data_IF_527813038305
#
_entry.id   IF_527813038305
#
_cell.length_a   1.000
_cell.length_b   1.000
_cell.length_c   1.000
_cell.angle_alpha   90.00
_cell.angle_beta   90.00
_cell.angle_gamma   90.00
#
_symmetry.space_group_name_H-M   'P 1'
#
loop_
_entity.id
_entity.type
_entity.pdbx_description
1 polymer ?
#
# COMPACT_ATOMS: atom_id res chain seq x y z
N UNK A 1 -55.70 14.60 -32.01
CA UNK A 1 -56.08 13.30 -32.00
C UNK A 1 -56.42 12.97 -32.97
N UNK A 2 -55.39 12.48 -33.80
CA UNK A 2 -55.22 11.53 -35.31
C UNK A 2 -54.32 10.45 -34.66
N UNK A 3 -55.60 9.39 -34.78
CA UNK A 3 -54.81 8.33 -34.63
C UNK A 3 -55.02 6.98 -35.93
N UNK A 4 -54.11 6.25 -36.58
CA UNK A 4 -54.57 5.23 -37.32
C UNK A 4 -54.77 5.48 -38.86
N UNK A 5 -53.88 5.07 -39.44
CA UNK A 5 -53.64 4.11 -40.67
C UNK A 5 -52.67 3.95 -41.70
N UNK A 6 -51.55 3.55 -41.04
CA UNK A 6 -50.48 2.58 -42.34
C UNK A 6 -50.19 0.86 -41.80
N UNK A 7 -51.33 0.37 -42.35
CA UNK A 7 -51.19 -1.10 -42.96
C UNK A 7 -50.75 -1.32 -44.11
N UNK A 8 -49.56 -1.20 -44.50
CA UNK A 8 -49.54 -1.85 -46.15
C UNK A 8 -48.15 -2.36 -45.81
N UNK A 9 -48.06 -3.65 -45.75
CA UNK A 9 -48.07 -5.31 -46.47
C UNK A 9 -47.15 -4.94 -46.84
N UNK A 10 -45.92 -5.40 -47.05
CA UNK A 10 -45.72 -7.00 -46.69
C UNK A 10 -44.37 -7.52 -47.12
N UNK A 11 -43.52 -8.45 -46.66
CA UNK A 11 -42.56 -9.28 -46.91
C UNK A 11 -41.47 -8.77 -47.42
N UNK A 12 -40.12 -8.58 -46.55
CA UNK A 12 -39.22 -9.03 -47.66
C UNK A 12 -38.23 -9.82 -46.32
N UNK A 13 -38.68 -11.25 -46.14
CA UNK A 13 -37.93 -12.15 -45.21
C UNK A 13 -36.52 -12.58 -46.37
N UNK A 14 -35.53 -12.28 -45.62
CA UNK A 14 -34.50 -12.57 -45.96
C UNK A 14 -33.60 -12.64 -44.38
N UNK A 15 -33.69 -14.08 -44.27
CA UNK A 15 -32.39 -14.55 -42.64
C UNK A 15 -30.70 -14.18 -43.49
N UNK A 16 -29.89 -13.09 -42.64
CA UNK A 16 -28.98 -13.36 -42.94
C UNK A 16 -28.27 -13.01 -41.28
N UNK A 17 -27.94 -14.45 -40.87
CA UNK A 17 -27.45 -14.77 -39.35
C UNK A 17 -26.11 -14.83 -39.39
N UNK A 18 -25.09 -13.50 -39.51
CA UNK A 18 -24.17 -14.01 -39.13
C UNK A 18 -23.67 -12.93 -37.67
N UNK A 19 -23.27 -13.46 -36.80
CA UNK A 19 -23.32 -12.98 -35.36
C UNK A 19 -22.29 -11.74 -35.17
N UNK A 20 -22.71 -11.22 -35.00
CA UNK A 20 -21.74 -9.70 -34.00
C UNK A 20 -22.37 -10.18 -32.77
N UNK A 21 -22.86 -10.51 -31.77
CA UNK A 21 -22.47 -10.45 -30.35
C UNK A 21 -21.95 -9.44 -29.91
N UNK A 22 -22.16 -8.32 -29.55
CA UNK A 22 -21.39 -7.69 -29.21
C UNK A 22 -21.02 -7.92 -27.78
N UNK A 23 -19.96 -8.84 -28.07
CA UNK A 23 -19.16 -9.22 -26.91
C UNK A 23 -18.48 -7.31 -26.48
N UNK A 24 -19.38 -7.06 -25.13
CA UNK A 24 -19.82 -5.88 -24.32
C UNK A 24 -17.69 -6.32 -23.64
N UNK A 25 -16.83 -5.60 -24.63
CA UNK A 25 -15.50 -5.95 -23.79
C UNK A 25 -15.75 -5.11 -22.99
N UNK A 26 -15.38 -6.03 -21.02
CA UNK A 26 -15.39 -5.28 -20.42
C UNK A 26 -14.70 -4.36 -20.25
N UNK A 27 -14.82 -3.21 -20.19
CA UNK A 27 -14.41 -2.12 -20.04
C UNK A 27 -13.27 -2.40 -18.88
N UNK A 28 -12.29 -1.91 -19.29
CA UNK A 28 -10.98 -2.18 -18.28
C UNK A 28 -11.22 -1.11 -17.17
N UNK A 29 -11.92 -2.44 -15.67
CA UNK A 29 -11.99 -1.97 -14.77
C UNK A 29 -10.88 -1.08 -14.14
N UNK A 30 -10.99 0.05 -13.74
CA UNK A 30 -9.60 0.50 -13.39
C UNK A 30 -8.89 0.13 -12.26
N UNK A 31 -8.08 -0.77 -12.03
CA UNK A 31 -7.37 -1.46 -11.01
C UNK A 31 -7.28 -0.54 -10.39
N UNK A 32 -8.22 -0.99 -9.11
CA UNK A 32 -7.73 0.07 -7.73
C UNK A 32 -7.31 -1.25 -6.84
N UNK A 33 -6.84 -0.53 -5.96
CA UNK A 33 -6.75 -1.30 -4.85
C UNK A 33 -7.42 -1.02 -3.81
N UNK A 34 -8.07 -2.09 -2.73
CA UNK A 34 -8.69 -2.38 -1.82
C UNK A 34 -8.36 -3.29 -1.22
N UNK A 35 -9.14 -3.38 -0.20
CA UNK A 35 -8.54 -4.30 1.50
C UNK A 35 -9.96 -4.91 1.34
N UNK A 36 -10.61 -5.61 0.88
CA UNK A 36 -11.88 -6.41 0.97
C UNK A 36 -11.74 -8.04 0.77
N UNK A 37 -10.07 -8.64 0.08
CA UNK A 37 -9.71 -9.57 0.29
C UNK A 37 -9.14 -10.28 1.59
N UNK A 38 -9.28 -9.84 2.74
CA UNK A 38 -8.31 -10.11 3.67
C UNK A 38 -9.20 -9.06 5.24
N UNK A 39 -9.46 -9.13 6.42
CA UNK A 39 -9.81 -8.79 7.98
C UNK A 39 -7.90 -8.18 7.86
N UNK A 40 -6.91 -8.93 7.45
CA UNK A 40 -5.69 -7.94 8.02
C UNK A 40 -4.97 -7.82 6.61
N UNK A 41 -5.81 -6.78 5.66
CA UNK A 41 -5.14 -6.60 4.45
C UNK A 41 -4.25 -5.14 4.71
N UNK A 42 -3.56 -5.06 4.29
CA UNK A 42 -2.78 -3.55 4.55
C UNK A 42 -3.77 -2.72 4.37
N UNK A 43 -3.44 -1.38 4.68
CA UNK A 43 -3.70 0.11 3.82
C UNK A 43 -3.64 0.22 2.67
N UNK A 44 -4.24 1.35 2.03
CA UNK A 44 -3.97 0.87 0.55
C UNK A 44 -2.57 1.92 0.27
N UNK A 45 -2.09 2.58 1.19
CA UNK A 45 -0.82 3.16 1.04
C UNK A 45 0.16 2.40 1.49
N UNK A 46 0.25 1.36 2.66
CA UNK A 46 1.06 0.86 2.39
C UNK A 46 1.25 -0.61 1.38
N UNK A 47 -0.20 -0.87 0.56
CA UNK A 47 0.13 -1.60 -0.13
C UNK A 47 0.63 -0.67 -1.40
N UNK A 48 0.88 0.35 -1.71
CA UNK A 48 1.27 1.23 -3.06
C UNK A 48 2.69 0.71 -2.81
N UNK A 49 3.11 1.47 -1.48
CA UNK A 49 4.64 1.85 -1.06
C UNK A 49 5.20 0.15 -0.71
N UNK A 50 4.91 -1.20 -0.67
CA UNK A 50 5.23 -2.41 -0.63
C UNK A 50 4.97 -3.04 -2.11
N UNK A 51 4.04 -3.05 -2.50
CA UNK A 51 3.88 -3.43 -4.05
C UNK A 51 5.10 -2.91 -4.85
N UNK A 52 5.39 -1.46 -5.12
CA UNK A 52 6.11 -0.61 -5.52
C UNK A 52 7.39 -1.44 -4.96
N UNK A 53 8.18 -1.55 -4.57
CA UNK A 53 8.83 -2.14 -3.71
C UNK A 53 9.32 -3.76 -4.09
N UNK A 54 7.78 -4.27 -4.52
CA UNK A 54 7.95 -6.25 -4.81
C UNK A 54 7.99 -6.10 -6.35
N UNK A 55 7.84 -4.59 -7.01
CA UNK A 55 7.25 -5.02 -8.59
C UNK A 55 8.78 -5.11 -8.94
N UNK A 56 10.00 -4.49 -8.23
CA UNK A 56 11.31 -4.43 -8.44
C UNK A 56 12.01 -6.12 -8.78
N UNK A 57 11.24 -7.18 -8.46
CA UNK A 57 11.64 -8.52 -8.83
C UNK A 57 10.82 -9.10 -9.79
N UNK A 58 9.94 -8.56 -10.53
CA UNK A 58 9.04 -8.12 -11.66
C UNK A 58 9.38 -7.48 -12.67
N UNK A 59 8.97 -7.75 -14.54
CA UNK A 59 8.86 -7.62 -15.33
C UNK A 59 8.58 -5.73 -15.47
N UNK A 60 7.98 -5.54 -14.23
CA UNK A 60 6.54 -4.58 -14.17
C UNK A 60 7.52 -3.68 -13.08
N UNK A 61 8.59 -3.80 -13.00
CA UNK A 61 9.78 -2.90 -11.74
C UNK A 61 9.38 -1.08 -12.94
N UNK A 62 9.77 -0.28 -11.57
CA UNK A 62 9.87 1.28 -12.23
C UNK A 62 10.98 1.92 -13.10
N UNK A 63 11.13 2.09 -13.88
CA UNK A 63 12.05 2.47 -14.99
C UNK A 63 11.97 3.96 -14.42
N UNK A 64 13.10 4.68 -15.76
CA UNK A 64 13.69 5.67 -15.00
C UNK A 64 12.61 6.66 -14.94
N UNK A 65 12.24 6.69 -16.61
CA UNK A 65 11.04 7.76 -16.47
C UNK A 65 9.69 7.85 -16.04
N UNK A 66 8.95 6.83 -15.30
CA UNK A 66 8.23 6.94 -13.65
C UNK A 66 8.77 7.10 -13.01
N UNK A 67 9.99 6.63 -12.65
CA UNK A 67 10.80 7.19 -11.22
C UNK A 67 10.97 9.02 -11.18
N UNK A 68 11.67 9.60 -12.17
CA UNK A 68 11.16 11.03 -12.32
C UNK A 68 9.76 11.57 -11.71
N UNK A 69 8.58 10.81 -12.55
CA UNK A 69 7.32 11.43 -11.96
C UNK A 69 6.72 10.96 -10.64
N UNK A 70 7.23 9.74 -10.07
CA UNK A 70 6.68 9.32 -9.37
C UNK A 70 7.45 9.79 -7.63
N UNK A 71 8.56 9.80 -7.90
CA UNK A 71 9.96 10.52 -6.83
C UNK A 71 9.37 11.71 -6.39
N UNK A 72 8.57 13.02 -6.99
CA UNK A 72 8.11 13.81 -5.59
C UNK A 72 7.08 13.72 -5.23
N UNK A 73 5.95 12.88 -5.93
CA UNK A 73 4.85 12.55 -5.18
C UNK A 73 5.41 12.03 -3.67
N UNK A 74 6.20 10.88 -3.51
CA UNK A 74 6.60 10.19 -2.90
C UNK A 74 7.26 10.84 -1.30
N UNK A 75 8.10 11.93 -2.13
CA UNK A 75 9.04 12.97 -1.07
C UNK A 75 7.74 13.78 -0.75
N UNK A 76 6.62 14.46 -1.06
CA UNK A 76 5.71 15.29 -0.85
C UNK A 76 4.76 14.29 0.25
N UNK A 77 4.23 12.88 -0.50
CA UNK A 77 3.96 12.04 0.61
C UNK A 77 4.25 12.19 1.96
N UNK A 78 5.78 11.84 2.09
CA UNK A 78 6.69 11.87 3.01
C UNK A 78 6.48 13.11 3.99
N UNK A 79 6.87 14.03 3.72
CA UNK A 79 6.20 15.46 4.19
C UNK A 79 4.92 15.95 4.80
N UNK A 80 4.01 15.01 4.09
CA UNK A 80 2.79 15.04 4.51
C UNK A 80 2.14 14.42 6.11
N UNK A 81 2.86 13.10 5.84
CA UNK A 81 2.63 12.11 7.17
C UNK A 81 3.04 12.02 8.28
N UNK A 82 4.58 12.81 7.84
CA UNK A 82 5.08 13.51 9.19
C UNK A 82 4.80 14.52 9.50
N UNK A 83 3.72 15.61 8.87
CA UNK A 83 2.95 16.57 9.62
C UNK A 83 2.21 16.61 9.84
N UNK A 84 1.95 17.26 11.49
CA UNK A 84 0.76 17.38 12.74
C UNK A 84 -0.49 17.72 11.81
N UNK A 85 -0.48 18.69 10.75
CA UNK A 85 -1.74 19.41 10.42
C UNK A 85 -2.05 19.24 9.05
N UNK A 86 -1.70 17.91 8.71
CA UNK A 86 -2.11 17.51 7.21
C UNK A 86 -3.58 17.19 7.48
N UNK A 87 -4.51 17.33 6.45
CA UNK A 87 -5.93 16.57 6.30
C UNK A 87 -5.62 15.29 5.67
N UNK A 88 -6.51 14.35 6.10
CA UNK A 88 -6.54 12.84 5.56
C UNK A 88 -7.02 13.11 4.02
N UNK A 89 -7.95 13.93 3.57
CA UNK A 89 -8.24 14.37 2.26
C UNK A 89 -6.95 14.29 1.36
N UNK A 90 -5.92 14.97 1.90
CA UNK A 90 -5.07 15.53 0.71
C UNK A 90 -3.58 14.48 0.99
N UNK A 91 -3.76 13.55 1.84
CA UNK A 91 -3.13 12.40 1.78
C UNK A 91 -3.84 11.24 0.77
N UNK A 92 -5.14 11.28 0.78
CA UNK A 92 -5.70 10.68 -0.03
C UNK A 92 -5.77 11.15 -1.39
N UNK A 93 -6.09 12.26 -1.38
CA UNK A 93 -5.79 12.73 -2.91
C UNK A 93 -4.20 12.70 -3.52
N UNK A 94 -3.71 12.50 -2.52
CA UNK A 94 -2.04 12.48 -3.34
C UNK A 94 -2.16 10.99 -3.52
N UNK A 95 -2.44 9.98 -2.82
CA UNK A 95 -2.07 8.42 -3.46
C UNK A 95 -3.25 8.04 -4.38
N UNK A 96 -4.33 8.91 -4.87
CA UNK A 96 -4.79 8.81 -6.24
C UNK A 96 -3.93 9.27 -7.27
N UNK A 97 -3.23 10.24 -6.51
CA UNK A 97 -1.96 11.01 -8.42
C UNK A 97 -1.28 10.11 -8.16
N UNK A 98 -0.94 9.58 -7.56
CA UNK A 98 0.30 8.40 -7.41
C UNK A 98 0.13 6.96 -8.11
N UNK A 99 -1.30 6.89 -7.56
CA UNK A 99 -1.84 5.25 -8.67
C UNK A 99 -2.23 5.51 -10.30
N UNK A 100 -2.42 7.15 -10.65
CA UNK A 100 -2.86 7.15 -11.53
C UNK A 100 -1.19 8.00 -12.41
N UNK A 101 -0.43 7.95 -11.86
CA UNK A 101 0.80 8.03 -12.39
C UNK A 101 1.28 7.06 -12.98
N UNK A 102 1.21 5.57 -12.43
CA UNK A 102 1.90 4.32 -12.74
C UNK A 102 1.04 3.75 -13.59
N UNK A 103 1.08 2.64 -14.56
CA UNK A 103 0.41 1.57 -15.12
C UNK A 103 -1.02 1.00 -14.66
N UNK A 104 -1.59 0.60 -15.31
CA UNK A 104 -2.82 0.06 -14.93
C UNK A 104 -1.84 -1.41 -14.66
N UNK A 105 -1.45 -2.62 -15.20
CA UNK A 105 -0.85 -3.33 -15.23
C UNK A 105 -0.21 -3.48 -13.88
N UNK A 106 0.71 -2.56 -13.77
CA UNK A 106 1.51 -2.10 -12.13
C UNK A 106 0.14 -2.63 -11.11
N UNK A 107 -0.68 -1.47 -11.13
CA UNK A 107 -1.32 -1.91 -10.20
C UNK A 107 -2.64 -2.65 -10.20
N UNK A 108 -2.88 -3.33 -11.15
CA UNK A 108 -3.14 -4.92 -10.97
C UNK A 108 -2.34 -6.15 -10.33
N UNK A 109 -1.17 -5.57 -10.68
CA UNK A 109 -0.22 -6.75 -10.01
C UNK A 109 -0.01 -6.42 -8.68
N UNK A 110 0.06 -5.09 -8.17
CA UNK A 110 0.47 -4.87 -6.53
C UNK A 110 -1.32 -5.17 -6.06
N UNK A 111 -2.40 -5.18 -7.17
CA UNK A 111 -3.64 -5.61 -5.76
C UNK A 111 -3.57 -7.41 -5.93
N UNK A 112 -3.33 -7.93 -7.15
CA UNK A 112 -2.94 -9.51 -7.04
C UNK A 112 -1.94 -10.13 -5.94
N UNK A 113 -1.25 -9.15 -5.35
CA UNK A 113 -0.31 -9.28 -3.95
C UNK A 113 -1.15 -9.88 -2.92
N UNK A 114 -2.24 -9.18 -2.81
CA UNK A 114 -3.47 -9.65 -1.91
C UNK A 114 -2.43 -9.21 -0.26
N UNK A 115 -1.59 -8.26 -0.18
CA UNK A 115 -1.11 -7.98 0.99
C UNK A 115 -1.47 -7.35 2.11
N UNK A 116 -0.98 -8.68 3.25
CA UNK A 116 -1.90 -8.26 4.08
C UNK A 116 -0.55 -7.97 5.74
N UNK A 117 -0.77 -8.02 6.67
CA UNK A 117 0.18 -7.89 8.22
C UNK A 117 0.96 -9.15 7.94
N UNK A 118 0.86 -10.13 7.11
CA UNK A 118 1.65 -11.48 7.70
C UNK A 118 2.84 -11.62 6.60
N UNK A 119 2.39 -10.35 5.69
CA UNK A 119 3.81 -10.35 4.50
C UNK A 119 4.68 -8.85 4.84
N UNK A 120 5.21 -8.36 6.02
CA UNK A 120 5.63 -7.05 6.88
C UNK A 120 6.50 -8.18 7.52
N UNK A 121 6.85 -9.22 8.37
CA UNK A 121 8.39 -9.74 8.73
C UNK A 121 9.11 -9.90 7.71
N UNK A 122 8.85 -10.61 6.86
CA UNK A 122 9.47 -10.59 5.54
C UNK A 122 10.25 -9.93 4.61
N UNK A 123 9.16 -8.38 4.93
CA UNK A 123 9.92 -6.98 4.08
C UNK A 123 10.53 -6.66 5.12
N UNK A 124 10.37 -6.47 6.14
CA UNK A 124 11.38 -6.03 7.23
C UNK A 124 12.51 -6.57 7.43
N UNK A 125 12.79 -7.89 6.78
CA UNK A 125 14.00 -8.75 7.04
C UNK A 125 14.27 -8.29 5.50
N UNK A 126 13.62 -7.94 4.02
CA UNK A 126 14.31 -7.61 2.76
C UNK A 126 15.07 -6.32 3.06
N UNK A 127 14.15 -5.49 4.24
CA UNK A 127 14.63 -4.15 3.90
C UNK A 127 15.95 -3.66 5.16
N UNK A 128 15.62 -5.04 6.07
CA UNK A 128 17.29 -4.73 6.71
C UNK A 128 18.36 -5.51 6.52
N UNK A 129 18.26 -5.98 5.63
CA UNK A 129 19.47 -6.79 4.56
C UNK A 129 20.56 -5.81 3.88
N UNK A 130 19.54 -4.75 3.07
CA UNK A 130 20.33 -3.67 2.38
C UNK A 130 21.39 -2.90 2.98
N UNK A 131 21.45 -2.75 4.39
CA UNK A 131 21.90 -2.08 5.54
C UNK A 131 23.59 -2.74 5.69
N UNK A 132 23.73 -3.71 5.16
CA UNK A 132 24.51 -5.04 5.75
C UNK A 132 25.51 -4.70 4.76
N UNK A 133 25.81 -3.79 4.10
CA UNK A 133 26.66 -3.83 2.63
C UNK A 133 27.37 -2.71 3.01
N UNK A 134 26.64 -1.57 3.33
CA UNK A 134 27.20 -0.27 3.81
C UNK A 134 28.00 0.06 5.26
N UNK A 135 28.00 -0.92 6.20
CA UNK A 135 28.59 -0.58 7.03
C UNK A 135 29.68 -1.62 7.42
N UNK A 136 30.84 -1.65 6.79
CA UNK A 136 32.13 -1.70 7.02
C UNK A 136 32.33 -1.39 8.55
N UNK A 137 32.20 -1.65 9.68
CA UNK A 137 32.86 -1.10 10.70
C UNK A 137 32.03 0.14 11.59
N UNK A 138 30.99 -0.43 12.42
CA UNK A 138 30.70 0.32 13.54
C UNK A 138 29.12 0.97 13.46
N UNK A 139 28.03 0.60 13.24
CA UNK A 139 26.95 1.22 13.88
C UNK A 139 26.03 0.01 13.05
N UNK A 140 24.48 -0.64 13.65
CA UNK A 140 24.39 -0.68 15.19
C UNK A 140 22.75 -1.19 15.00
N UNK A 141 22.64 -2.48 14.39
CA UNK A 141 21.28 -2.76 14.45
C UNK A 141 21.71 -4.29 14.51
N UNK A 142 22.33 -5.33 15.81
CA UNK A 142 22.82 -6.41 15.61
C UNK A 142 22.85 -6.39 17.15
N UNK A 143 22.04 -7.68 17.79
CA UNK A 143 22.12 -7.54 19.15
C UNK A 143 21.14 -6.41 20.21
N UNK A 144 20.40 -6.90 21.31
CA UNK A 144 20.37 -6.20 22.04
C UNK A 144 21.06 -6.80 23.15
N UNK A 145 22.34 -5.93 23.45
CA UNK A 145 23.55 -6.75 24.64
C UNK A 145 23.36 -5.99 25.63
N UNK A 146 23.06 -6.23 26.53
CA UNK A 146 23.25 -5.08 28.10
C UNK A 146 23.10 -3.79 28.17
N UNK A 147 21.77 -3.90 29.42
CA UNK A 147 22.22 -3.39 30.79
C UNK A 147 21.45 -1.34 30.31
N UNK A 148 20.01 -1.52 31.03
CA UNK A 148 19.42 0.06 31.18
C UNK A 148 19.73 -0.64 32.69
N UNK A 149 20.94 0.96 33.44
CA UNK A 149 20.96 0.75 35.01
C UNK A 149 19.56 1.36 35.66
N UNK A 150 18.92 0.66 36.00
CA UNK A 150 17.78 0.86 37.07
C UNK A 150 16.79 1.40 36.99
N UNK A 151 15.91 1.00 36.47
CA UNK A 151 14.46 1.14 37.11
C UNK A 151 13.54 -0.41 37.06
N UNK A 152 14.45 -1.10 38.67
CA UNK A 152 13.54 -2.12 38.84
C UNK A 152 12.94 -3.14 38.25
N UNK A 153 13.79 -4.56 38.59
CA UNK A 153 13.39 -5.86 38.40
C UNK A 153 12.27 -5.65 39.70
N UNK A 154 10.98 -5.87 38.82
CA UNK A 154 9.73 -6.29 39.68
C UNK A 154 9.15 -7.57 39.06
N UNK A 155 9.31 -8.87 39.58
CA UNK A 155 8.43 -9.88 40.01
C UNK A 155 7.49 -9.04 40.92
N UNK A 156 6.41 -8.61 40.46
CA UNK A 156 5.02 -8.48 40.67
C UNK A 156 4.27 -9.68 40.12
N UNK A 157 4.24 -10.23 40.55
CA UNK A 157 3.03 -10.76 41.89
C UNK A 157 1.63 -11.37 40.84
N UNK A 158 1.78 -12.26 40.70
CA UNK A 158 0.39 -13.21 40.63
C UNK A 158 -0.78 -12.35 41.33
N UNK A 159 -1.37 -11.72 41.20
CA UNK A 159 -2.41 -11.19 42.02
C UNK A 159 -3.01 -9.92 41.26
N UNK A 160 -4.50 -10.21 41.15
CA UNK A 160 -5.09 -9.14 40.94
C UNK A 160 -4.78 -7.85 40.39
N UNK A 161 -4.46 -7.66 38.53
CA UNK A 161 -5.00 -6.49 38.45
C UNK A 161 -6.42 -5.56 38.05
N UNK A 162 -6.16 -5.22 38.73
CA UNK A 162 -7.92 -4.37 38.33
C UNK A 162 -8.47 -4.33 36.73
N UNK A 163 -9.07 -4.45 36.40
CA UNK A 163 -9.61 -4.38 34.62
C UNK A 163 -9.54 -2.68 34.24
N UNK A 164 -9.38 -1.86 35.40
CA UNK A 164 -8.75 -0.85 34.63
C UNK A 164 -7.42 -0.52 34.92
N UNK A 165 -6.49 -1.12 35.27
CA UNK A 165 -5.40 -1.17 35.42
C UNK A 165 -5.02 -1.81 33.53
N UNK A 166 -5.53 -2.62 33.47
CA UNK A 166 -5.52 -3.87 32.29
C UNK A 166 -6.04 -2.63 31.27
N UNK A 167 -7.08 -2.35 31.47
CA UNK A 167 -7.19 -1.35 30.06
C UNK A 167 -6.34 -0.33 29.83
N UNK A 168 -5.86 0.60 30.94
CA UNK A 168 -4.70 0.84 31.01
C UNK A 168 -3.37 0.72 30.07
N UNK A 169 -3.27 -0.21 30.77
CA UNK A 169 -2.10 -1.11 29.83
C UNK A 169 -2.13 -1.44 28.04
N UNK A 170 -3.35 -1.54 27.70
CA UNK A 170 -4.08 -1.95 26.41
C UNK A 170 -3.79 -0.71 26.08
N UNK A 171 -4.50 0.59 26.16
CA UNK A 171 -4.66 1.67 25.96
C UNK A 171 -2.87 2.51 25.36
N UNK A 172 -1.81 2.60 26.27
CA UNK A 172 -0.83 2.64 26.35
C UNK A 172 0.02 1.40 25.05
N UNK A 173 -0.33 0.52 25.17
CA UNK A 173 0.49 -0.25 24.24
C UNK A 173 -0.19 -0.53 22.59
N UNK A 174 -1.43 0.30 22.83
CA UNK A 174 -2.31 0.71 21.61
C UNK A 174 -1.49 1.83 20.96
N UNK A 175 -1.29 3.00 21.86
CA UNK A 175 -0.73 4.08 21.55
C UNK A 175 1.14 3.28 21.26
N UNK A 176 1.43 2.97 21.62
CA UNK A 176 3.36 2.65 21.15
C UNK A 176 2.99 1.63 19.88
N UNK A 177 2.00 0.98 20.16
CA UNK A 177 1.85 0.44 18.59
C UNK A 177 1.63 1.07 17.65
N UNK A 178 0.35 2.23 17.24
CA UNK A 178 0.24 3.48 16.71
C UNK A 178 1.79 4.13 16.17
N UNK A 179 2.75 4.52 17.28
CA UNK A 179 4.00 5.35 17.19
C UNK A 179 5.27 4.22 16.12
N UNK A 180 5.16 2.93 16.33
CA UNK A 180 6.11 2.18 15.75
C UNK A 180 4.98 1.43 14.39
N UNK A 181 4.14 1.84 14.29
CA UNK A 181 3.66 2.05 12.76
C UNK A 181 3.37 2.79 11.98
N UNK A 182 3.26 3.93 12.66
CA UNK A 182 4.35 5.40 11.80
C UNK A 182 5.95 5.00 11.33
N UNK A 183 6.28 4.59 12.75
CA UNK A 183 7.94 4.77 12.33
C UNK A 183 8.10 3.78 11.77
N UNK A 184 7.18 2.88 11.37
CA UNK A 184 7.86 1.42 10.13
C UNK A 184 7.27 1.94 8.47
N UNK A 185 6.45 2.40 8.54
CA UNK A 185 5.44 3.33 7.19
C UNK A 185 6.52 4.41 6.70
N UNK A 186 7.04 4.85 7.62
CA UNK A 186 8.44 5.94 7.37
C UNK A 186 9.43 5.67 6.95
N UNK A 187 10.25 4.45 7.48
CA UNK A 187 10.92 3.78 6.72
C UNK A 187 10.60 2.58 5.38
N UNK A 188 9.61 2.35 5.44
CA UNK A 188 9.08 2.29 3.26
C UNK A 188 9.53 3.00 2.78
N UNK A 189 8.63 4.15 2.95
CA UNK A 189 8.76 5.39 2.30
C UNK A 189 10.41 5.86 1.78
N UNK A 190 10.89 6.02 2.67
CA UNK A 190 12.20 5.79 2.48
C UNK A 190 13.44 5.27 1.81
N UNK A 191 12.82 4.12 2.27
CA UNK A 191 13.36 2.71 1.00
C UNK A 191 12.82 3.08 -0.66
N UNK A 192 11.69 3.46 -0.31
CA UNK A 192 11.27 3.26 -1.76
C UNK A 192 11.63 4.60 -2.91
N UNK A 193 11.84 6.14 -1.58
CA UNK A 193 12.62 7.24 -2.46
C UNK A 193 14.20 6.51 -2.41
N UNK A 194 14.66 6.15 -2.21
CA UNK A 194 16.40 5.76 -2.26
C UNK A 194 16.35 4.77 -3.64
N UNK A 195 14.96 3.59 -4.06
CA UNK A 195 15.18 3.02 -4.98
C UNK A 195 14.77 3.39 -6.27
N UNK A 196 13.42 4.83 -5.98
CA UNK A 196 13.76 5.76 -6.77
C UNK A 196 14.67 6.47 -7.61
N UNK A 197 15.13 7.08 -6.47
CA UNK A 197 16.43 7.85 -6.82
C UNK A 197 17.92 6.96 -7.44
N UNK A 198 18.08 5.90 -7.51
CA UNK A 198 18.75 4.80 -7.97
C UNK A 198 18.09 4.71 -9.81
N UNK A 199 17.06 4.65 -9.55
CA UNK A 199 16.66 4.10 -11.37
C UNK A 199 17.33 5.22 -12.05
N UNK A 200 17.48 6.86 -11.86
CA UNK A 200 17.88 7.80 -12.39
C UNK A 200 19.17 8.34 -12.30
N UNK A 201 20.31 7.40 -11.51
CA UNK A 201 21.97 7.89 -11.95
C UNK A 201 22.10 7.05 -12.83
#
# INVERSE_FOLDING_TARGET
MKNKLWILTLIIVTIALAGCQSESTPEPETATLNQSYAEDALPIETQLIVGTINLEETDLAIDAEMAEKLLPLWKMYKSLVESDTTAEAEITALIGQIQDTMTTEQIEAIAAMELTKENMPALNQKMGRGSEEANNGKSGFGGVPGGMPGTGGGGAGKGDMTPEQIATAQATRAEMGGGMRNMFNAKLVEGLISILEGKME
#
